data_IF_979607271886
#
_entry.id   IF_979607271886
#
_cell.length_a   1.000
_cell.length_b   1.000
_cell.length_c   1.000
_cell.angle_alpha   90.00
_cell.angle_beta   90.00
_cell.angle_gamma   90.00
#
_symmetry.space_group_name_H-M   'P 1'
#
loop_
_entity.id
_entity.type
_entity.pdbx_description
1 polymer ?
#
# COMPACT_ATOMS: atom_id res chain seq x y z
N UNK A 1 52.99 4.72 -4.35
CA UNK A 1 52.20 4.41 -3.43
C UNK A 1 50.94 5.00 -3.64
N UNK A 2 50.30 4.94 -4.40
CA UNK A 2 48.86 4.97 -4.59
C UNK A 2 48.10 4.70 -2.94
N UNK A 3 47.65 5.16 -2.40
CA UNK A 3 46.49 4.98 -1.43
C UNK A 3 44.98 5.24 -1.87
N UNK A 4 44.39 3.90 -2.37
CA UNK A 4 43.02 3.84 -2.70
C UNK A 4 42.33 3.74 -1.30
N UNK A 5 41.66 4.82 -0.86
CA UNK A 5 40.87 4.63 0.12
C UNK A 5 39.70 4.33 -0.48
N UNK A 6 39.21 3.56 -0.80
CA UNK A 6 38.52 2.65 -0.27
C UNK A 6 37.12 2.66 0.46
N UNK A 7 36.05 3.41 0.56
CA UNK A 7 35.22 3.65 1.88
C UNK A 7 33.79 2.92 1.48
N UNK A 8 34.29 1.57 1.68
CA UNK A 8 33.49 0.47 1.72
C UNK A 8 32.85 0.44 3.13
N UNK A 9 31.75 0.80 3.55
CA UNK A 9 31.03 1.15 4.35
C UNK A 9 30.18 -0.44 3.96
N UNK A 10 31.05 -1.42 4.64
CA UNK A 10 30.25 -2.56 5.14
C UNK A 10 29.02 -2.24 6.72
N UNK A 11 27.88 -2.36 5.92
CA UNK A 11 27.21 -2.46 6.59
C UNK A 11 26.77 -4.08 7.29
N UNK A 12 27.14 -4.55 7.98
CA UNK A 12 26.74 -5.59 8.59
C UNK A 12 24.67 -5.98 8.42
N UNK A 13 24.39 -6.39 7.14
CA UNK A 13 22.70 -6.29 7.63
C UNK A 13 22.74 -7.41 8.32
N UNK A 14 21.52 -7.23 9.21
CA UNK A 14 21.01 -8.30 10.22
C UNK A 14 20.23 -8.98 9.22
N UNK A 15 20.81 -10.35 8.28
CA UNK A 15 19.88 -10.83 8.11
C UNK A 15 18.15 -11.32 8.44
N UNK A 16 17.51 -10.42 8.00
CA UNK A 16 16.08 -11.35 8.26
C UNK A 16 16.13 -12.33 7.52
N UNK A 17 15.02 -13.41 7.91
CA UNK A 17 15.00 -14.28 7.08
C UNK A 17 13.95 -14.14 6.07
N UNK A 18 13.09 -12.70 5.94
CA UNK A 18 12.23 -12.62 4.99
C UNK A 18 11.97 -11.12 4.74
N UNK A 19 12.15 -10.97 3.28
CA UNK A 19 11.99 -9.98 2.80
C UNK A 19 11.22 -9.10 1.74
N UNK A 20 10.42 -8.25 1.47
CA UNK A 20 9.58 -7.91 0.25
C UNK A 20 10.42 -6.80 -0.59
N UNK A 21 10.19 -6.36 -1.76
CA UNK A 21 10.67 -5.78 -3.07
C UNK A 21 9.17 -5.03 -3.07
N UNK A 22 8.99 -4.07 -3.38
CA UNK A 22 8.18 -2.59 -3.72
C UNK A 22 8.75 -1.78 -4.65
N UNK A 23 8.42 -1.89 -5.45
CA UNK A 23 8.45 -1.03 -7.23
C UNK A 23 7.08 -0.07 -7.42
N UNK A 24 7.84 1.22 -7.23
CA UNK A 24 7.17 2.73 -7.48
C UNK A 24 6.90 2.98 -8.67
N UNK A 25 5.87 3.00 -9.42
CA UNK A 25 5.59 3.00 -10.96
C UNK A 25 4.56 4.25 -10.66
N UNK A 26 5.15 5.34 -11.11
CA UNK A 26 4.62 6.97 -10.71
C UNK A 26 4.02 7.55 -12.06
N UNK A 27 3.46 6.72 -13.15
CA UNK A 27 3.04 7.10 -13.61
C UNK A 27 1.30 6.86 -13.97
N UNK A 28 0.20 8.03 -14.25
CA UNK A 28 -1.08 8.07 -14.30
C UNK A 28 -1.29 8.85 -15.73
N UNK A 29 -2.60 8.38 -15.94
CA UNK A 29 -3.29 9.18 -17.36
C UNK A 29 -3.65 10.16 -16.41
N UNK A 30 -3.94 10.73 -15.81
CA UNK A 30 -4.59 11.89 -15.04
C UNK A 30 -4.53 11.47 -13.50
N UNK A 31 -4.21 13.06 -12.39
CA UNK A 31 -4.13 12.56 -11.14
C UNK A 31 -5.29 12.52 -10.45
N UNK A 32 -5.94 11.81 -9.92
CA UNK A 32 -7.19 12.21 -9.13
C UNK A 32 -6.69 13.25 -8.13
N UNK A 33 -8.00 13.40 -7.56
CA UNK A 33 -8.25 15.35 -7.31
C UNK A 33 -7.22 15.29 -6.15
N UNK A 34 -7.84 14.00 -4.84
CA UNK A 34 -6.96 13.46 -3.83
C UNK A 34 -6.08 13.18 -3.90
N UNK A 35 -5.42 12.46 -4.67
CA UNK A 35 -4.00 11.83 -4.51
C UNK A 35 -2.95 12.67 -4.70
N UNK A 36 -2.39 12.92 -3.50
CA UNK A 36 -0.92 12.93 -3.30
C UNK A 36 0.96 12.26 -3.23
N UNK A 37 0.47 10.82 -4.10
CA UNK A 37 1.20 10.38 -4.01
C UNK A 37 1.90 10.59 -5.32
N UNK A 38 3.16 10.67 -5.58
CA UNK A 38 4.38 10.80 -6.49
C UNK A 38 4.19 10.29 -7.78
N UNK A 39 3.42 11.21 -8.54
CA UNK A 39 3.13 10.74 -10.03
C UNK A 39 3.36 11.58 -10.92
N UNK A 40 3.14 11.04 -12.10
CA UNK A 40 3.20 11.81 -13.54
C UNK A 40 2.33 11.50 -14.42
N UNK A 41 2.10 12.21 -15.48
CA UNK A 41 1.45 11.91 -16.65
C UNK A 41 2.26 11.79 -17.49
N UNK A 42 3.91 12.48 -17.77
CA UNK A 42 4.31 11.72 -18.49
C UNK A 42 4.98 10.42 -19.08
N UNK A 43 3.86 10.09 -19.83
CA UNK A 43 3.86 8.57 -20.19
C UNK A 43 4.82 7.67 -20.93
N UNK A 44 5.48 8.82 -21.78
CA UNK A 44 6.53 8.53 -22.53
C UNK A 44 8.02 8.23 -22.19
N UNK A 45 7.84 8.61 -20.50
CA UNK A 45 9.33 8.29 -20.27
C UNK A 45 9.04 6.83 -19.50
N UNK A 46 7.93 6.36 -19.82
CA UNK A 46 7.63 4.59 -19.30
C UNK A 46 8.85 3.67 -19.54
N UNK A 47 9.16 3.85 -21.03
CA UNK A 47 10.48 2.44 -20.95
C UNK A 47 11.65 3.40 -20.43
N UNK A 48 11.93 4.16 -20.84
CA UNK A 48 13.77 4.85 -19.99
C UNK A 48 13.41 4.52 -18.42
N UNK A 49 12.65 4.79 -17.66
CA UNK A 49 12.41 4.60 -16.54
C UNK A 49 12.39 3.30 -15.76
N UNK A 50 11.50 1.87 -16.52
CA UNK A 50 11.38 0.44 -16.04
C UNK A 50 13.10 0.45 -16.30
N UNK A 51 13.63 0.71 -17.37
CA UNK A 51 15.29 0.80 -17.86
C UNK A 51 15.49 1.53 -16.35
N UNK A 52 15.71 2.40 -15.88
CA UNK A 52 16.64 2.87 -14.82
C UNK A 52 15.98 2.17 -13.60
N UNK A 53 14.79 1.29 -13.33
CA UNK A 53 14.51 0.44 -11.76
C UNK A 53 15.55 -0.29 -12.42
N UNK A 54 15.66 -1.29 -13.64
CA UNK A 54 16.15 -2.44 -13.74
C UNK A 54 18.01 -2.21 -12.96
N UNK A 55 18.58 -0.97 -13.60
CA UNK A 55 19.55 -0.90 -13.51
C UNK A 55 19.73 -0.57 -11.89
N UNK A 56 18.88 0.24 -11.22
CA UNK A 56 19.02 0.03 -9.86
C UNK A 56 18.45 -1.36 -8.85
N UNK A 57 18.10 -2.10 -9.55
CA UNK A 57 18.06 -3.09 -8.98
C UNK A 57 19.19 -3.93 -9.00
N UNK A 58 20.34 -3.94 -10.24
CA UNK A 58 21.37 -4.88 -10.51
C UNK A 58 22.34 -4.31 -9.57
N UNK A 59 22.14 -2.95 -9.15
CA UNK A 59 23.09 -1.98 -7.91
C UNK A 59 22.93 -2.62 -6.58
N UNK A 60 21.64 -3.19 -6.50
CA UNK A 60 20.95 -4.02 -4.61
C UNK A 60 21.08 -5.77 -5.10
N UNK A 61 21.18 -5.92 -5.93
CA UNK A 61 20.86 -7.46 -6.29
C UNK A 61 22.07 -8.17 -5.37
N UNK A 62 23.01 -7.89 -5.72
CA UNK A 62 24.28 -8.72 -4.59
C UNK A 62 23.79 -9.07 -3.33
N UNK A 63 23.08 -8.13 -2.92
CA UNK A 63 22.96 -8.05 -0.99
C UNK A 63 21.07 -8.48 -1.04
N UNK A 64 20.69 -8.22 -1.94
CA UNK A 64 19.32 -8.47 -1.91
C UNK A 64 18.57 -9.92 -2.09
N UNK A 65 19.33 -10.31 -2.85
CA UNK A 65 18.95 -11.32 -3.74
C UNK A 65 19.55 -13.15 -2.72
N UNK A 66 20.68 -12.71 -1.83
CA UNK A 66 20.59 -13.56 -0.60
C UNK A 66 19.19 -13.72 0.53
N UNK A 67 17.98 -12.62 0.48
CA UNK A 67 17.60 -12.66 1.22
C UNK A 67 16.53 -13.15 1.08
N UNK A 68 15.20 -13.68 1.31
CA UNK A 68 14.06 -14.65 1.21
C UNK A 68 13.19 -13.29 0.66
N UNK A 69 12.69 -13.45 -0.59
CA UNK A 69 11.81 -12.48 -1.02
C UNK A 69 10.43 -13.55 -1.39
N UNK A 70 9.63 -12.78 -0.55
CA UNK A 70 8.84 -13.31 -0.43
C UNK A 70 7.74 -12.49 -1.37
N UNK A 71 7.41 -11.25 -1.59
CA UNK A 71 6.52 -10.89 -1.77
C UNK A 71 7.14 -9.73 -3.16
N UNK A 72 7.10 -9.23 -3.94
CA UNK A 72 6.65 -8.11 -4.71
C UNK A 72 5.39 -7.81 -5.55
N UNK A 73 5.79 -6.07 -5.16
CA UNK A 73 4.39 -5.43 -5.12
C UNK A 73 4.65 -3.99 -5.89
N UNK A 74 4.28 -4.15 -7.31
CA UNK A 74 4.15 -2.93 -8.31
C UNK A 74 2.95 -1.52 -7.55
N UNK A 75 3.36 -0.75 -7.14
CA UNK A 75 2.29 0.44 -7.15
C UNK A 75 2.87 1.75 -7.32
N UNK A 76 2.12 2.97 -6.51
CA UNK A 76 2.30 3.78 -6.42
C UNK A 76 1.14 4.16 -7.56
N UNK A 77 1.62 5.18 -9.07
CA UNK A 77 0.40 6.13 -10.01
C UNK A 77 -0.60 4.55 -10.03
N UNK A 78 -0.08 4.15 -11.46
CA UNK A 78 -0.76 3.34 -12.64
C UNK A 78 0.14 2.02 -13.13
N UNK A 79 0.52 1.35 -12.29
CA UNK A 79 1.01 0.48 -12.34
C UNK A 79 0.86 -0.57 -14.03
N UNK A 80 -1.10 -0.49 -13.83
CA UNK A 80 -1.62 -1.09 -15.36
C UNK A 80 -1.66 -0.77 -16.51
N UNK A 81 -0.66 0.79 -16.21
CA UNK A 81 -0.59 1.28 -17.78
C UNK A 81 1.53 0.90 -18.58
N UNK A 82 1.84 0.48 -17.56
CA UNK A 82 3.29 0.26 -18.15
C UNK A 82 2.95 -1.44 -19.34
N UNK A 83 3.47 -1.10 -20.45
CA UNK A 83 3.83 -1.96 -21.87
C UNK A 83 4.01 -3.59 -20.99
N UNK A 84 3.23 -4.65 -21.62
CA UNK A 84 3.81 -5.70 -21.04
C UNK A 84 5.07 -6.31 -21.23
N UNK A 85 5.72 -6.00 -22.15
CA UNK A 85 7.14 -6.14 -22.13
C UNK A 85 7.98 -5.84 -21.51
N UNK A 86 8.10 -4.50 -21.06
CA UNK A 86 8.71 -3.40 -20.02
C UNK A 86 8.16 -4.43 -18.54
N UNK A 87 7.18 -4.72 -18.30
CA UNK A 87 6.75 -5.40 -16.72
C UNK A 87 7.47 -6.94 -17.46
N UNK A 88 7.52 -7.47 -18.29
CA UNK A 88 8.02 -9.19 -18.52
C UNK A 88 9.97 -8.04 -18.45
N UNK A 89 10.44 -7.68 -18.58
CA UNK A 89 11.84 -7.47 -18.79
C UNK A 89 12.25 -7.45 -17.48
N UNK A 90 11.20 -6.03 -16.81
CA UNK A 90 11.37 -5.85 -15.18
C UNK A 90 11.57 -7.25 -14.30
N UNK A 91 10.46 -7.56 -14.20
CA UNK A 91 10.09 -8.80 -13.49
C UNK A 91 11.64 -9.95 -13.73
N UNK A 92 11.29 -10.39 -14.93
CA UNK A 92 12.45 -11.12 -15.25
C UNK A 92 14.07 -11.23 -14.76
N UNK A 93 14.12 -9.51 -15.03
CA UNK A 93 15.63 -8.97 -13.97
C UNK A 93 15.52 -9.44 -12.93
N UNK A 94 15.09 -9.42 -12.15
CA UNK A 94 14.55 -9.20 -10.37
C UNK A 94 13.86 -11.15 -10.17
N UNK A 95 13.09 -12.11 -10.33
CA UNK A 95 13.07 -13.19 -10.50
C UNK A 95 14.15 -14.13 -10.95
N UNK A 96 15.09 -13.93 -11.90
CA UNK A 96 16.63 -14.81 -12.46
C UNK A 96 17.10 -14.47 -11.26
N UNK A 97 17.10 -13.38 -10.24
CA UNK A 97 18.37 -13.60 -9.63
C UNK A 97 18.14 -13.79 -8.30
N UNK A 98 17.07 -14.32 -7.70
CA UNK A 98 16.57 -14.78 -6.59
C UNK A 98 16.20 -16.09 -6.67
N UNK A 99 16.42 -16.62 -5.35
CA UNK A 99 15.24 -17.55 -4.69
C UNK A 99 13.69 -17.60 -5.23
N UNK A 100 13.35 -17.95 -6.23
CA UNK A 100 11.89 -17.49 -6.32
C UNK A 100 10.68 -18.46 -5.51
N UNK A 101 11.22 -19.66 -5.04
CA UNK A 101 10.79 -20.64 -4.54
C UNK A 101 10.32 -19.97 -3.08
N UNK A 102 10.46 -18.89 -2.41
CA UNK A 102 9.90 -18.56 -1.63
C UNK A 102 9.03 -17.08 -1.68
N UNK A 103 8.99 -16.99 -2.64
CA UNK A 103 8.29 -15.90 -3.72
C UNK A 103 6.24 -15.98 -3.74
N UNK A 104 6.00 -15.49 -3.04
CA UNK A 104 4.40 -15.91 -2.58
C UNK A 104 3.54 -15.16 -3.30
N UNK A 105 3.49 -13.63 -3.22
CA UNK A 105 3.06 -12.69 -4.01
C UNK A 105 3.18 -11.71 -4.98
N UNK A 106 2.82 -11.96 -5.88
CA UNK A 106 3.46 -10.52 -6.66
C UNK A 106 2.31 -9.86 -7.45
N UNK A 107 2.07 -8.53 -6.77
CA UNK A 107 0.99 -7.79 -6.88
C UNK A 107 1.07 -6.55 -7.76
N UNK A 108 -0.01 -6.39 -8.87
CA UNK A 108 0.24 -5.07 -9.82
C UNK A 108 -1.27 -4.53 -8.99
N UNK A 109 -1.14 -3.11 -8.94
CA UNK A 109 -1.96 -2.32 -8.90
C UNK A 109 -2.45 -1.71 -10.04
N UNK A 110 -3.96 -1.95 -10.11
CA UNK A 110 -4.43 -1.59 -11.29
C UNK A 110 -6.14 -0.30 -11.61
N UNK A 111 -6.02 0.51 -12.56
CA UNK A 111 -7.12 0.83 -12.86
C UNK A 111 -8.25 0.21 -13.38
N UNK A 112 -9.31 0.18 -12.62
CA UNK A 112 -10.37 -0.53 -13.62
C UNK A 112 -10.20 -0.57 -15.30
N UNK A 113 -10.61 0.90 -15.50
CA UNK A 113 -11.00 0.75 -16.91
C UNK A 113 -9.48 0.53 -17.68
N UNK A 114 -8.62 -0.09 -17.22
CA UNK A 114 -7.25 -0.85 -17.70
C UNK A 114 -7.19 -1.80 -18.34
N UNK A 115 -8.36 -2.41 -17.71
CA UNK A 115 -8.38 -4.20 -17.20
C UNK A 115 -9.07 -4.76 -18.48
N UNK A 116 -8.60 -5.51 -19.43
CA UNK A 116 -9.13 -6.66 -20.45
C UNK A 116 -8.86 -7.64 -20.22
N UNK A 117 -9.23 -9.02 -20.90
CA UNK A 117 -8.91 -10.15 -20.66
C UNK A 117 -7.33 -10.67 -21.08
N UNK A 118 -6.82 -9.80 -22.38
CA UNK A 118 -5.75 -10.48 -23.16
C UNK A 118 -5.08 -9.67 -21.60
N UNK A 119 -4.81 -8.52 -21.20
CA UNK A 119 -3.53 -8.19 -19.88
C UNK A 119 -4.11 -9.06 -18.87
N UNK A 120 -4.71 -9.19 -18.40
CA UNK A 120 -4.99 -10.48 -17.17
C UNK A 120 -4.26 -11.54 -17.42
N UNK A 121 -4.42 -12.15 -18.85
CA UNK A 121 -3.88 -13.35 -18.97
C UNK A 121 -2.15 -13.16 -19.43
N UNK A 122 -1.55 -11.84 -20.18
CA UNK A 122 -0.29 -11.55 -20.43
C UNK A 122 0.32 -11.27 -18.59
N UNK A 123 -0.67 -10.98 -17.87
CA UNK A 123 0.02 -10.68 -16.52
C UNK A 123 0.39 -11.78 -15.59
N UNK A 124 -0.69 -12.86 -15.76
CA UNK A 124 -0.58 -14.19 -15.17
C UNK A 124 0.72 -15.09 -15.72
N UNK A 125 0.85 -14.58 -17.02
CA UNK A 125 2.12 -15.07 -17.93
C UNK A 125 3.36 -14.74 -17.47
N UNK A 126 3.56 -13.61 -16.76
CA UNK A 126 4.85 -13.05 -16.25
C UNK A 126 4.68 -13.23 -14.42
N UNK A 127 4.20 -13.78 -14.33
CA UNK A 127 4.42 -14.37 -13.04
C UNK A 127 3.45 -13.26 -11.81
N UNK A 128 2.27 -12.53 -12.34
CA UNK A 128 1.32 -11.69 -11.45
C UNK A 128 0.06 -12.75 -11.16
N UNK A 129 -0.06 -12.53 -9.53
CA UNK A 129 -0.40 -13.72 -8.98
C UNK A 129 -1.87 -12.96 -8.06
N UNK A 130 -1.59 -11.73 -8.22
CA UNK A 130 -2.86 -10.72 -7.08
C UNK A 130 -2.67 -9.38 -7.66
N UNK A 131 -4.07 -8.91 -7.90
CA UNK A 131 -4.51 -7.42 -8.65
C UNK A 131 -5.02 -6.84 -7.13
N UNK A 132 -4.46 -5.30 -6.98
CA UNK A 132 -5.13 -4.29 -6.42
C UNK A 132 -5.58 -3.54 -7.24
N UNK A 133 -7.13 -3.04 -7.03
CA UNK A 133 -8.04 -2.01 -8.44
C UNK A 133 -8.71 -1.56 -7.06
N UNK A 134 -8.09 -0.33 -7.51
CA UNK A 134 -8.85 1.06 -7.12
C UNK A 134 -9.78 1.63 -7.43
N UNK A 135 -11.09 1.07 -7.53
CA UNK A 135 -12.17 1.36 -7.52
C UNK A 135 -13.01 2.49 -7.16
N UNK A 136 -12.79 3.09 -5.87
CA UNK A 136 -12.74 4.12 -4.87
C UNK A 136 -14.43 3.86 -4.31
N UNK A 137 -15.50 3.73 -5.33
CA UNK A 137 -16.58 4.02 -5.05
C UNK A 137 -17.25 3.23 -6.22
N UNK A 138 -18.73 2.75 -6.42
CA UNK A 138 -19.77 1.95 -7.38
C UNK A 138 -20.60 3.16 -7.56
N UNK A 139 -20.39 4.42 -7.27
CA UNK A 139 -21.55 6.10 -7.71
C UNK A 139 -20.44 6.50 -8.49
N UNK A 140 -21.26 6.44 -9.81
CA UNK A 140 -20.35 7.26 -10.78
C UNK A 140 -20.53 8.93 -10.75
N UNK A 141 -21.29 9.37 -9.79
CA UNK A 141 -21.14 11.03 -9.18
C UNK A 141 -19.61 10.98 -8.40
N UNK A 142 -19.77 9.58 -7.61
CA UNK A 142 -18.21 10.46 -6.48
C UNK A 142 -17.44 10.08 -7.24
N UNK A 143 -17.18 8.82 -8.15
CA UNK A 143 -16.37 8.94 -8.63
C UNK A 143 -15.34 9.88 -9.86
N UNK A 144 -16.90 10.13 -10.55
CA UNK A 144 -16.37 11.80 -11.13
C UNK A 144 -16.03 13.07 -9.84
N UNK A 145 -16.83 13.45 -8.97
CA UNK A 145 -16.06 13.90 -8.12
C UNK A 145 -14.62 13.57 -8.05
N UNK A 146 -14.28 12.84 -7.29
CA UNK A 146 -12.48 12.56 -7.02
C UNK A 146 -11.99 12.21 -8.37
N UNK A 147 -12.36 12.60 -9.43
CA UNK A 147 -11.49 12.27 -10.72
C UNK A 147 -10.87 11.32 -11.28
N UNK A 148 -11.91 10.18 -11.19
CA UNK A 148 -11.97 8.53 -11.73
C UNK A 148 -11.88 8.83 -13.04
N UNK A 149 -11.18 7.51 -13.60
CA UNK A 149 -11.40 7.90 -15.22
C UNK A 149 -12.28 7.06 -15.98
N UNK A 150 -12.72 5.73 -14.70
CA UNK A 150 -13.50 4.39 -14.71
C UNK A 150 -15.06 5.02 -14.49
N UNK A 151 -15.84 4.27 -14.71
CA UNK A 151 -17.34 4.17 -14.26
C UNK A 151 -17.82 2.73 -13.43
N UNK A 152 -18.35 3.06 -12.63
CA UNK A 152 -19.20 2.08 -11.97
C UNK A 152 -18.78 0.60 -12.81
N UNK A 153 -19.72 0.69 -13.59
CA UNK A 153 -20.13 -0.82 -14.46
C UNK A 153 -18.69 -0.83 -15.13
N UNK A 154 -17.70 -0.16 -15.22
CA UNK A 154 -16.45 -0.74 -15.41
C UNK A 154 -15.54 -1.35 -14.44
N UNK A 155 -15.39 -0.93 -13.19
CA UNK A 155 -15.07 -1.72 -12.16
C UNK A 155 -15.83 -3.18 -11.86
N UNK A 156 -17.13 -3.16 -12.20
CA UNK A 156 -17.48 -4.33 -12.13
C UNK A 156 -17.08 -5.32 -12.80
N UNK A 157 -16.92 -4.53 -14.29
CA UNK A 157 -16.90 -5.63 -15.10
C UNK A 157 -15.24 -5.93 -15.01
N UNK A 158 -14.66 -5.13 -14.68
CA UNK A 158 -12.72 -5.01 -14.69
C UNK A 158 -12.87 -6.45 -13.89
N UNK A 159 -13.17 -6.34 -12.55
CA UNK A 159 -13.38 -7.55 -11.46
C UNK A 159 -14.02 -9.02 -12.15
N UNK A 160 -15.05 -9.10 -12.66
CA UNK A 160 -15.39 -10.34 -13.49
C UNK A 160 -14.44 -10.93 -14.34
N UNK A 161 -14.15 -10.11 -15.33
CA UNK A 161 -13.21 -10.12 -16.14
C UNK A 161 -11.70 -10.59 -15.40
N UNK A 162 -11.32 -10.56 -14.48
CA UNK A 162 -9.97 -10.93 -14.00
C UNK A 162 -10.36 -12.33 -13.31
N UNK A 163 -11.85 -12.34 -12.77
CA UNK A 163 -12.12 -13.72 -12.02
C UNK A 163 -12.06 -14.44 -13.21
N UNK A 164 -12.94 -14.29 -14.08
CA UNK A 164 -12.79 -15.34 -15.48
C UNK A 164 -11.95 -15.32 -15.99
N UNK A 165 -10.77 -15.00 -16.45
CA UNK A 165 -9.15 -15.27 -16.49
C UNK A 165 -8.59 -15.87 -15.50
N UNK A 166 -9.01 -16.62 -14.49
CA UNK A 166 -8.42 -17.22 -13.06
C UNK A 166 -7.33 -16.46 -12.75
N UNK A 167 -7.68 -15.28 -12.62
CA UNK A 167 -6.89 -14.50 -11.30
C UNK A 167 -8.26 -14.35 -10.11
N UNK A 168 -7.65 -14.68 -9.36
CA UNK A 168 -8.95 -14.47 -8.40
C UNK A 168 -8.64 -14.15 -7.07
N UNK A 169 -7.01 -13.95 -7.03
CA UNK A 169 -6.53 -13.15 -5.81
C UNK A 169 -6.81 -11.61 -6.00
N UNK A 170 -7.59 -11.44 -5.76
CA UNK A 170 -8.30 -9.60 -6.12
C UNK A 170 -8.40 -8.97 -4.50
N UNK A 171 -7.75 -7.74 -4.55
CA UNK A 171 -8.62 -6.84 -3.68
C UNK A 171 -8.89 -5.56 -4.54
N UNK A 172 -10.02 -5.04 -3.91
CA UNK A 172 -10.23 -3.72 -4.42
C UNK A 172 -10.67 -2.37 -3.35
N UNK A 173 -10.01 -1.41 -3.35
CA UNK A 173 -9.82 -0.43 -2.85
C UNK A 173 -11.41 0.56 -2.92
N UNK A 174 -11.71 1.03 -1.80
CA UNK A 174 -13.40 1.77 -1.48
C UNK A 174 -12.60 2.86 -0.32
N UNK A 175 -13.28 3.66 -0.95
CA UNK A 175 -13.43 5.44 -0.65
C UNK A 175 -14.71 5.54 0.68
N UNK A 176 -14.39 6.06 1.99
CA UNK A 176 -15.60 6.50 2.53
C UNK A 176 -15.97 8.46 2.76
N UNK A 177 -16.41 8.67 3.46
CA UNK A 177 -16.20 10.23 3.68
C UNK A 177 -16.14 11.07 2.18
N UNK A 178 -16.34 10.60 1.27
CA UNK A 178 -16.10 11.52 0.27
C UNK A 178 -17.32 12.55 0.29
N UNK A 179 -16.65 13.87 -0.22
CA UNK A 179 -17.46 15.05 -0.42
C UNK A 179 -19.01 14.53 -0.71
N UNK A 180 -20.00 15.18 0.47
CA UNK A 180 -21.69 14.97 -0.22
C UNK A 180 -21.71 13.03 -0.34
N UNK A 181 -21.24 12.31 0.10
CA UNK A 181 -21.65 10.92 0.28
C UNK A 181 -22.19 10.84 1.53
N UNK A 182 -23.62 10.01 1.15
CA UNK A 182 -24.55 9.51 1.83
C UNK A 182 -24.35 8.33 2.34
N UNK A 183 -24.76 7.93 3.63
CA UNK A 183 -24.86 6.50 4.33
C UNK A 183 -25.44 5.64 3.38
N UNK A 184 -26.55 5.96 2.43
CA UNK A 184 -27.05 5.18 2.08
C UNK A 184 -26.61 4.75 0.90
N UNK A 185 -25.36 5.63 0.33
CA UNK A 185 -24.46 5.60 -1.30
C UNK A 185 -23.51 4.59 -0.53
N UNK A 186 -23.13 4.84 0.51
CA UNK A 186 -21.57 3.59 1.04
C UNK A 186 -22.54 2.83 1.55
N UNK A 187 -23.74 2.40 2.28
CA UNK A 187 -23.91 0.95 2.13
C UNK A 187 -24.40 -0.07 0.68
N UNK A 188 -24.58 1.28 -0.24
CA UNK A 188 -24.90 0.12 -1.25
C UNK A 188 -22.98 0.20 -2.37
N UNK A 189 -22.26 0.57 -1.63
CA UNK A 189 -20.81 0.40 -2.26
C UNK A 189 -20.13 -0.75 -1.99
N UNK A 190 -20.48 -0.93 -0.62
CA UNK A 190 -20.45 -2.29 0.46
C UNK A 190 -20.94 -3.63 0.00
N UNK A 191 -22.66 -3.07 -0.37
CA UNK A 191 -22.99 -4.07 -0.66
C UNK A 191 -22.62 -4.47 -2.06
N UNK A 192 -22.98 -3.63 -3.19
CA UNK A 192 -21.47 -4.40 -4.33
C UNK A 192 -20.46 -4.96 -4.67
N UNK A 193 -19.49 -4.58 -3.13
CA UNK A 193 -18.38 -5.41 -3.23
C UNK A 193 -18.37 -6.78 -2.62
N UNK A 194 -19.69 -6.75 -1.67
CA UNK A 194 -19.54 -8.01 -1.61
C UNK A 194 -20.16 -8.96 -2.23
N UNK A 195 -21.10 -8.52 -3.20
CA UNK A 195 -21.59 -9.30 -4.31
C UNK A 195 -20.76 -9.56 -5.34
N UNK A 196 -19.76 -8.80 -5.66
CA UNK A 196 -18.60 -9.57 -6.19
C UNK A 196 -17.81 -10.24 -5.71
N UNK A 197 -17.66 -10.52 -4.68
CA UNK A 197 -17.23 -12.10 -3.95
C UNK A 197 -15.55 -11.44 -3.73
N UNK A 198 -14.90 -10.95 -3.87
CA UNK A 198 -13.81 -10.31 -3.95
C UNK A 198 -13.03 -10.81 -2.33
N UNK A 199 -11.85 -11.56 -2.67
CA UNK A 199 -11.38 -12.26 -1.22
C UNK A 199 -10.81 -10.89 -0.55
N UNK A 200 -10.57 -10.12 -0.46
CA UNK A 200 -9.70 -8.98 -0.04
C UNK A 200 -10.24 -7.44 -0.41
N UNK A 201 -10.90 -6.63 0.50
CA UNK A 201 -10.99 -4.99 0.33
C UNK A 201 -10.56 -4.21 1.01
N UNK A 202 -9.38 -3.12 0.51
CA UNK A 202 -9.19 -2.39 1.06
C UNK A 202 -10.10 -0.97 1.39
N UNK A 203 -10.06 -0.06 2.60
CA UNK A 203 -11.19 0.56 2.46
C UNK A 203 -10.32 1.96 3.26
N UNK A 204 -10.54 3.60 2.72
CA UNK A 204 -9.59 4.02 3.18
C UNK A 204 -10.54 5.43 3.48
N UNK A 205 -10.85 6.15 4.86
CA UNK A 205 -11.67 7.63 5.13
C UNK A 205 -10.78 8.62 3.87
N UNK A 206 -11.28 9.45 3.48
CA UNK A 206 -10.99 10.55 2.69
C UNK A 206 -10.09 11.60 3.53
N UNK A 207 -8.64 11.57 3.24
CA UNK A 207 -8.22 12.36 3.96
C UNK A 207 -8.02 13.58 3.06
N UNK A 208 -7.76 14.84 3.67
CA UNK A 208 -7.82 16.31 2.80
C UNK A 208 -5.92 16.72 2.43
N UNK A 209 -5.45 15.60 1.90
CA UNK A 209 -4.02 16.38 1.67
C UNK A 209 -3.67 17.96 1.40
N UNK A 210 -2.54 18.29 1.90
CA UNK A 210 -1.81 19.61 1.63
C UNK A 210 -1.51 19.57 -0.19
N UNK A 211 -1.90 20.72 -0.81
CA UNK A 211 -1.37 20.58 -1.83
C UNK A 211 -2.75 19.96 -3.21
N UNK A 212 -3.51 19.12 -2.47
CA UNK A 212 -4.52 18.65 -3.78
C UNK A 212 -5.81 19.45 -4.21
N UNK A 213 -5.96 19.31 -5.50
CA UNK A 213 -6.74 19.88 -6.14
C UNK A 213 -8.65 19.38 -4.90
N UNK A 214 -8.88 18.32 -4.23
CA UNK A 214 -10.12 18.80 -3.40
C UNK A 214 -9.68 19.15 -2.08
N UNK A 215 -8.25 19.29 -1.70
CA UNK A 215 -8.64 20.08 -0.11
C UNK A 215 -8.61 21.75 -0.87
N UNK A 216 -7.75 22.42 -2.32
CA UNK A 216 -7.96 23.30 -2.67
C UNK A 216 -10.00 23.77 -2.53
N UNK A 217 -10.24 23.00 -3.16
CA UNK A 217 -12.03 22.66 -3.34
C UNK A 217 -12.74 23.25 -1.88
N UNK A 218 -12.11 22.56 -0.76
CA UNK A 218 -12.84 22.27 0.74
C UNK A 218 -12.39 23.92 0.95
N UNK A 219 -11.19 24.33 1.01
CA UNK A 219 -11.05 25.30 1.25
C UNK A 219 -11.51 27.05 0.73
N UNK A 220 -11.87 26.58 -0.65
CA UNK A 220 -12.96 27.32 -1.00
C UNK A 220 -14.20 27.42 -0.94
N UNK A 221 -14.15 26.57 0.25
CA UNK A 221 -16.01 26.19 0.21
C UNK A 221 -16.80 25.53 -0.95
N UNK A 222 -16.48 25.06 -2.20
CA UNK A 222 -16.91 24.33 -3.18
C UNK A 222 -17.64 22.88 -2.44
N UNK A 223 -17.06 22.53 -1.77
CA UNK A 223 -17.31 20.83 -1.26
C UNK A 223 -17.46 21.14 -0.30
N UNK A 224 -17.91 20.34 0.91
CA UNK A 224 -18.11 20.52 2.07
C UNK A 224 -17.12 19.27 2.95
N UNK A 225 -16.30 19.03 3.77
CA UNK A 225 -16.15 17.60 4.72
C UNK A 225 -16.97 16.55 5.04
N UNK A 226 -17.23 15.51 5.21
CA UNK A 226 -17.74 15.25 5.88
C UNK A 226 -17.84 15.40 7.29
N UNK A 227 -19.03 15.28 8.42
CA UNK A 227 -18.34 15.93 9.52
C UNK A 227 -17.86 13.98 10.41
N UNK A 228 -17.04 14.41 11.49
CA UNK A 228 -16.50 13.29 12.35
C UNK A 228 -17.56 11.91 12.91
N UNK A 229 -19.09 12.22 13.40
CA UNK A 229 -19.60 11.56 13.52
C UNK A 229 -20.33 10.51 12.58
N UNK A 230 -20.77 11.00 10.80
CA UNK A 230 -21.10 10.25 9.99
C UNK A 230 -20.09 9.41 9.19
N UNK A 231 -18.51 10.10 9.45
CA UNK A 231 -17.15 9.54 8.87
C UNK A 231 -16.83 8.05 10.00
N UNK A 232 -17.44 8.31 11.55
CA UNK A 232 -17.39 7.34 12.48
C UNK A 232 -18.88 6.49 12.07
N UNK A 233 -19.60 7.06 11.85
CA UNK A 233 -20.85 5.80 11.31
C UNK A 233 -20.47 5.45 10.30
N UNK A 234 -19.47 5.69 8.97
CA UNK A 234 -19.52 5.12 7.92
C UNK A 234 -18.82 3.67 8.25
N UNK A 235 -17.27 3.91 9.05
CA UNK A 235 -16.41 3.14 9.47
C UNK A 235 -16.84 1.86 9.87
N UNK A 236 -17.56 1.94 10.90
CA UNK A 236 -18.34 0.98 12.24
C UNK A 236 -19.27 0.02 10.88
N UNK A 237 -20.39 1.19 9.83
CA UNK A 237 -21.13 0.36 9.54
C UNK A 237 -19.91 -1.04 8.28
N UNK A 238 -19.31 -0.43 7.63
CA UNK A 238 -17.83 -1.46 7.21
C UNK A 238 -17.53 -2.55 7.71
N UNK A 239 -16.82 -2.31 9.24
CA UNK A 239 -16.46 -3.08 9.85
C UNK A 239 -17.91 -4.61 10.09
N UNK A 240 -18.71 -3.84 10.71
CA UNK A 240 -20.20 -4.78 10.96
C UNK A 240 -20.35 -5.78 9.71
N UNK A 241 -20.27 -5.02 8.34
CA UNK A 241 -20.72 -5.50 7.56
C UNK A 241 -19.92 -7.04 6.94
N UNK A 242 -18.49 -6.78 6.85
CA UNK A 242 -17.39 -6.91 5.96
C UNK A 242 -17.43 -8.04 7.02
N UNK A 243 -17.26 -7.89 8.59
CA UNK A 243 -17.03 -9.00 9.14
C UNK A 243 -17.76 -9.81 9.69
N UNK A 244 -19.27 -9.83 9.61
CA UNK A 244 -20.46 -10.41 9.40
C UNK A 244 -20.49 -11.43 7.91
N UNK A 245 -19.82 -10.77 7.01
CA UNK A 245 -19.63 -11.97 5.67
C UNK A 245 -18.60 -12.34 5.82
N UNK A 246 -17.83 -12.26 6.85
CA UNK A 246 -16.59 -13.41 6.98
C UNK A 246 -15.30 -12.99 6.78
N UNK A 247 -15.09 -12.00 6.75
CA UNK A 247 -13.47 -11.33 6.24
C UNK A 247 -13.19 -10.64 7.91
N UNK A 248 -11.95 -10.80 7.58
CA UNK A 248 -11.11 -10.69 8.74
C UNK A 248 -10.74 -9.21 8.76
N UNK A 249 -10.99 -8.67 9.95
CA UNK A 249 -10.55 -6.56 9.89
C UNK A 249 -8.98 -7.32 10.44
N UNK A 250 -8.24 -7.63 9.51
CA UNK A 250 -6.79 -8.07 9.99
C UNK A 250 -6.12 -6.01 10.50
N UNK A 251 -6.14 -5.15 9.93
CA UNK A 251 -5.60 -4.23 10.73
C UNK A 251 -6.39 -2.90 9.75
N UNK A 252 -6.37 -1.34 10.28
CA UNK A 252 -7.04 -0.92 10.58
C UNK A 252 -7.69 -0.73 9.25
N UNK A 253 -7.43 -0.97 8.01
CA UNK A 253 -7.59 -0.07 6.68
C UNK A 253 -8.26 -1.40 5.76
N UNK A 254 -7.59 -2.69 6.20
CA UNK A 254 -8.03 -3.75 5.01
C UNK A 254 -8.49 -5.13 5.98
N UNK A 255 -8.83 -5.60 4.91
CA UNK A 255 -10.06 -6.46 5.37
C UNK A 255 -9.98 -8.04 4.25
N UNK A 256 -9.58 -9.16 5.12
CA UNK A 256 -9.54 -10.21 3.85
C UNK A 256 -10.02 -11.39 4.47
N UNK A 257 -10.91 -12.41 3.05
CA UNK A 257 -11.15 -13.89 4.10
C UNK A 257 -9.98 -14.86 4.46
N UNK A 258 -10.29 -15.74 5.41
CA UNK A 258 -9.47 -16.38 5.72
C UNK A 258 -8.12 -16.65 4.74
N UNK A 259 -6.69 -16.24 4.90
CA UNK A 259 -5.50 -16.39 4.14
C UNK A 259 -5.37 -15.90 2.85
N UNK A 260 -6.49 -14.83 2.96
CA UNK A 260 -5.98 -13.77 2.14
C UNK A 260 -5.69 -12.52 2.12
N UNK A 261 -4.44 -12.54 2.94
CA UNK A 261 -4.61 -10.53 3.85
C UNK A 261 -3.15 -10.54 2.48
N UNK A 262 -3.72 -9.23 2.29
CA UNK A 262 -2.38 -8.85 1.24
C UNK A 262 -0.38 -9.24 2.16
N UNK A 263 0.46 -10.08 1.64
CA UNK A 263 0.81 -10.40 2.66
C UNK A 263 2.31 -9.41 1.98
N UNK A 264 2.56 -8.16 1.67
CA UNK A 264 3.21 -7.23 0.94
C UNK A 264 2.47 -6.04 2.00
N UNK A 265 1.71 -5.90 1.80
CA UNK A 265 1.00 -4.75 2.74
C UNK A 265 1.41 -5.28 4.56
N UNK A 266 1.03 -6.44 4.80
CA UNK A 266 1.10 -7.05 6.04
C UNK A 266 2.58 -7.17 6.67
N UNK A 267 3.70 -6.85 5.66
CA UNK A 267 4.77 -7.32 5.93
C UNK A 267 5.37 -6.05 6.76
N UNK A 268 4.72 -4.40 6.22
CA UNK A 268 5.19 -3.27 6.94
C UNK A 268 4.73 -3.00 7.78
N UNK A 269 3.78 -3.96 8.58
CA UNK A 269 2.97 -3.86 10.09
C UNK A 269 3.82 -5.05 10.90
N UNK A 270 4.91 -5.64 10.29
CA UNK A 270 5.66 -6.46 11.26
C UNK A 270 7.43 -6.44 11.40
N UNK A 271 7.61 -4.82 10.88
CA UNK A 271 9.07 -4.68 11.21
C UNK A 271 9.70 -5.68 10.03
N UNK A 272 9.54 -6.35 8.93
CA UNK A 272 10.07 -6.95 7.65
C UNK A 272 11.21 -5.87 6.73
N UNK A 273 12.15 -5.98 6.52
CA UNK A 273 12.42 -5.60 5.60
C UNK A 273 11.86 -5.56 4.55
N UNK A 274 12.51 -4.50 3.47
CA UNK A 274 12.04 -4.37 1.97
C UNK A 274 12.80 -3.44 1.37
N UNK A 275 12.97 -3.34 -0.26
CA UNK A 275 13.62 -3.03 -0.80
C UNK A 275 12.84 -1.99 -1.69
N UNK A 276 12.77 -0.99 -1.60
CA UNK A 276 11.67 -0.08 -2.56
C UNK A 276 12.88 0.38 -3.49
N UNK A 277 12.49 0.20 -4.56
CA UNK A 277 12.92 0.84 -6.02
C UNK A 277 12.28 1.61 -6.72
N UNK A 278 12.58 2.45 -7.80
CA UNK A 278 11.94 3.95 -8.37
C UNK A 278 11.93 4.81 -7.64
N UNK A 279 11.85 6.17 -8.09
CA UNK A 279 11.75 7.40 -7.93
C UNK A 279 10.53 7.53 -6.87
N UNK A 280 11.02 8.28 -5.39
CA UNK A 280 10.40 8.42 -4.17
C UNK A 280 10.10 7.04 -3.71
N UNK A 281 10.70 5.72 -3.98
CA UNK A 281 10.66 4.67 -3.10
C UNK A 281 11.24 4.82 -2.15
N UNK A 282 10.79 4.21 -1.01
CA UNK A 282 11.10 4.09 0.61
C UNK A 282 11.88 2.61 0.45
N UNK A 283 12.97 2.60 1.17
CA UNK A 283 13.39 1.30 1.65
C UNK A 283 13.76 0.73 3.41
N UNK A 284 13.93 -0.09 3.96
CA UNK A 284 14.31 -0.31 4.69
C UNK A 284 14.84 -1.32 5.23
N UNK A 285 16.09 -1.63 5.98
CA UNK A 285 16.52 -3.06 6.59
C UNK A 285 16.45 -3.79 7.75
N UNK A 286 15.48 -3.05 8.86
CA UNK A 286 15.65 -3.54 10.02
C UNK A 286 16.32 -2.55 11.08
N UNK A 287 17.10 -1.38 10.42
CA UNK A 287 17.89 -0.32 11.10
C UNK A 287 18.21 1.02 10.37
N UNK A 288 17.78 1.30 9.41
CA UNK A 288 18.00 2.15 8.58
C UNK A 288 17.18 1.94 7.43
N UNK A 289 16.16 3.43 7.35
CA UNK A 289 15.50 3.79 6.40
C UNK A 289 16.46 4.64 5.05
N UNK A 290 16.17 4.50 3.99
CA UNK A 290 16.46 5.34 2.54
C UNK A 290 15.28 5.28 1.40
N UNK A 291 15.41 5.98 0.85
CA UNK A 291 14.45 6.87 -0.61
C UNK A 291 15.36 7.35 -1.62
N UNK A 292 14.81 7.21 -2.31
CA UNK A 292 15.06 7.94 -3.55
C UNK A 292 14.59 8.94 -3.87
N UNK A 293 15.16 10.00 -4.64
CA UNK A 293 14.85 11.16 -5.09
C UNK A 293 12.92 11.14 -6.12
N UNK A 294 12.30 12.17 -5.06
CA UNK A 294 10.93 12.03 -6.14
C UNK A 294 10.78 12.68 -7.52
N UNK A 295 11.60 12.68 -7.56
CA UNK A 295 12.29 13.38 -8.77
C UNK A 295 12.26 12.04 -10.45
N UNK A 296 11.51 11.98 -11.60
CA UNK A 296 11.82 11.31 -12.84
C UNK A 296 13.23 11.19 -13.44
N UNK A 297 13.37 12.43 -13.72
CA UNK A 297 14.77 13.12 -14.81
C UNK A 297 15.57 12.58 -14.12
N UNK A 298 15.45 12.91 -12.74
CA UNK A 298 16.88 12.82 -11.78
C UNK A 298 17.61 11.36 -11.48
N UNK A 299 16.22 10.80 -11.62
CA UNK A 299 16.16 9.39 -11.43
C UNK A 299 16.74 8.93 -11.88
N UNK A 300 15.60 8.76 -13.42
CA UNK A 300 16.59 8.66 -14.66
C UNK A 300 17.63 8.31 -14.94
N UNK A 301 18.30 9.52 -14.18
CA UNK A 301 19.60 10.02 -14.92
C UNK A 301 20.79 9.45 -13.77
N UNK A 302 20.76 9.52 -12.67
CA UNK A 302 21.07 9.12 -11.39
C UNK A 302 21.61 7.44 -11.53
N UNK A 303 20.12 6.74 -12.15
CA UNK A 303 20.29 5.59 -12.12
C UNK A 303 21.09 5.00 -13.23
N UNK A 304 20.36 5.53 -14.38
CA UNK A 304 22.03 5.47 -15.48
C UNK A 304 23.11 5.38 -15.39
N UNK A 305 23.32 6.32 -14.75
CA UNK A 305 24.85 6.99 -14.87
C UNK A 305 25.31 5.63 -13.29
N UNK A 306 24.42 4.40 -12.64
CA UNK A 306 25.16 4.15 -11.11
C UNK A 306 25.23 5.19 -10.49
N UNK A 307 25.02 6.31 -10.48
CA UNK A 307 25.41 7.57 -9.59
C UNK A 307 23.76 7.63 -8.28
N UNK A 308 22.89 6.70 -7.97
CA UNK A 308 22.04 6.63 -7.31
C UNK A 308 22.65 7.33 -5.81
N UNK A 309 21.64 8.22 -5.01
CA UNK A 309 22.27 8.84 -3.86
C UNK A 309 20.82 8.76 -3.36
N UNK A 310 20.51 7.76 -2.52
CA UNK A 310 19.36 7.87 -1.74
C UNK A 310 19.75 8.64 -0.62
N UNK A 311 18.72 9.60 -0.08
CA UNK A 311 18.54 9.96 1.16
C UNK A 311 18.35 9.05 2.44
N UNK A 312 19.27 9.14 3.74
CA UNK A 312 18.67 7.89 4.49
C UNK A 312 19.02 8.52 5.91
N UNK A 313 18.39 7.63 6.85
CA UNK A 313 18.27 8.28 8.29
C UNK A 313 18.45 6.66 8.80
N UNK A 314 18.62 6.66 10.19
CA UNK A 314 19.46 5.36 11.24
C UNK A 314 18.50 5.62 12.36
N UNK A 315 17.62 4.56 12.20
CA UNK A 315 16.60 4.61 13.40
C UNK A 315 16.93 4.05 14.80
N UNK A 316 16.69 5.14 15.76
CA UNK A 316 17.01 4.86 17.34
C UNK A 316 16.22 3.69 17.63
N UNK A 317 16.92 3.01 18.97
CA UNK A 317 15.91 2.14 19.27
C UNK A 317 15.08 2.93 20.28
N UNK A 318 14.41 4.31 20.52
CA UNK A 318 13.67 4.90 20.80
C UNK A 318 12.37 4.89 19.87
N UNK A 319 12.69 5.78 18.30
CA UNK A 319 12.21 5.21 17.83
C UNK A 319 11.82 4.23 16.84
N UNK A 320 12.12 2.58 17.04
CA UNK A 320 11.81 1.86 16.85
C UNK A 320 11.43 1.31 18.37
N UNK A 321 10.84 1.64 19.56
CA UNK A 321 9.89 1.32 19.92
C UNK A 321 8.47 2.21 19.62
N UNK A 322 8.69 3.47 19.44
CA UNK A 322 7.55 4.02 18.91
C UNK A 322 7.01 3.63 17.80
N UNK A 323 7.59 3.65 16.86
CA UNK A 323 6.90 3.03 15.48
C UNK A 323 6.40 1.41 15.51
N UNK A 324 6.82 0.35 16.64
CA UNK A 324 6.62 -0.84 16.77
C UNK A 324 5.02 -0.85 17.80
N UNK A 325 4.99 -0.02 18.77
CA UNK A 325 3.50 0.56 19.15
C UNK A 325 2.79 1.01 18.40
N UNK A 326 3.26 1.89 17.52
CA UNK A 326 2.23 2.51 16.53
C UNK A 326 1.54 1.50 15.44
N UNK A 327 2.78 0.89 14.73
CA UNK A 327 2.51 -0.24 13.59
C UNK A 327 1.51 -1.54 14.45
N UNK A 328 1.89 -2.00 15.49
CA UNK A 328 1.35 -2.95 16.23
C UNK A 328 -0.33 -3.00 16.43
N UNK A 329 -0.81 -1.57 16.96
CA UNK A 329 -1.94 -1.01 17.46
C UNK A 329 -3.02 -0.99 16.37
N UNK A 330 -1.93 -0.97 15.12
CA UNK A 330 -2.80 -0.39 13.52
C UNK A 330 -3.47 -2.01 13.10
N UNK A 331 -3.23 -3.15 14.13
CA UNK A 331 -3.71 -4.65 13.87
C UNK A 331 -4.29 -4.90 14.61
N UNK A 332 -5.09 -5.94 14.14
CA UNK A 332 -5.58 -7.11 15.23
C UNK A 332 -4.80 -8.02 16.13
N UNK A 333 -3.36 -8.15 15.82
CA UNK A 333 -2.35 -8.90 16.13
C UNK A 333 -2.14 -8.14 17.79
N UNK A 334 -2.45 -6.68 17.51
CA UNK A 334 -1.85 -5.37 18.89
C UNK A 334 -0.38 -5.27 19.59
N UNK A 335 -0.27 -5.23 20.56
CA UNK A 335 1.39 -4.80 20.50
C UNK A 335 1.48 -5.33 22.05
N UNK A 336 2.38 -5.84 22.55
CA UNK A 336 2.98 -7.10 23.79
C UNK A 336 2.57 -5.72 25.22
N UNK A 337 1.97 -6.03 26.31
CA UNK A 337 1.60 -5.11 26.89
C UNK A 337 3.27 -4.85 27.83
N UNK A 338 4.26 -5.31 27.50
CA UNK A 338 5.57 -5.05 27.92
C UNK A 338 6.15 -3.48 27.44
N UNK A 339 5.36 -2.97 26.16
CA UNK A 339 5.82 -2.34 25.22
C UNK A 339 4.91 -1.03 25.55
N UNK A 340 3.97 -0.81 26.36
CA UNK A 340 3.24 -0.04 26.34
C UNK A 340 2.53 0.24 27.58
N UNK A 341 2.76 1.60 28.44
CA UNK A 341 2.02 2.12 29.37
C UNK A 341 0.57 1.12 29.91
N UNK A 342 1.06 0.41 30.71
CA UNK A 342 -0.14 -0.51 31.40
C UNK A 342 -1.20 0.11 32.31
N UNK A 343 -0.85 1.19 33.17
CA UNK A 343 -1.80 2.06 34.01
C UNK A 343 -2.66 3.11 33.11
N UNK A 344 -2.28 3.69 31.90
CA UNK A 344 -2.95 4.41 30.65
C UNK A 344 -3.76 3.08 29.89
N UNK A 345 -3.16 1.79 29.86
CA UNK A 345 -3.50 1.18 28.63
C UNK A 345 -5.01 0.63 29.41
N UNK A 346 -4.81 0.80 30.91
CA UNK A 346 -5.71 -0.20 31.45
C UNK A 346 -7.28 1.26 31.85
N UNK A 347 -6.97 2.08 31.35
CA UNK A 347 -8.25 3.46 31.68
C UNK A 347 -8.71 3.28 30.57
N UNK A 348 -7.82 2.83 29.12
CA UNK A 348 -8.74 2.89 27.55
C UNK A 348 -9.47 1.17 27.25
N UNK A 349 -8.87 0.12 28.03
CA UNK A 349 -9.46 -0.71 28.27
C UNK A 349 -10.88 -0.85 29.55
N UNK A 350 -10.87 -0.38 30.52
CA UNK A 350 -12.03 0.16 31.01
C UNK A 350 -13.15 1.16 30.24
N UNK A 351 -12.68 1.36 29.16
CA UNK A 351 -13.04 2.64 28.41
C UNK A 351 -14.08 2.26 27.13
N UNK A 352 -13.57 0.96 26.85
CA UNK A 352 -13.74 -0.08 25.65
C UNK A 352 -13.08 0.36 24.18
N UNK A 353 -12.04 1.19 24.18
CA UNK A 353 -10.79 1.51 23.20
C UNK A 353 -9.88 0.47 23.11
N UNK A 354 -9.66 -0.25 24.07
CA UNK A 354 -8.86 -1.13 23.30
C UNK A 354 -9.22 -2.62 24.54
N UNK A 355 -8.55 -3.72 24.30
CA UNK A 355 -8.94 -5.15 24.85
C UNK A 355 -7.31 -6.08 24.94
N UNK A 356 -8.03 -6.43 26.07
CA UNK A 356 -6.75 -7.47 26.11
C UNK A 356 -6.98 -8.96 25.44
N UNK A 357 -5.48 -9.43 24.65
CA UNK A 357 -5.74 -10.73 24.07
C UNK A 357 -4.80 -11.61 24.27
N UNK A 358 -4.64 -12.68 24.70
CA UNK A 358 -3.47 -12.72 25.99
C UNK A 358 -2.45 -11.75 26.60
N UNK A 359 -1.11 -11.53 25.89
CA UNK A 359 -0.45 -10.58 26.41
C UNK A 359 -0.02 -9.81 25.51
N UNK A 360 -0.98 -9.60 24.74
CA UNK A 360 -1.58 -8.72 23.72
C UNK A 360 -2.46 -7.50 24.34
N UNK A 361 -2.14 -5.80 24.40
CA UNK A 361 -3.00 -5.13 23.85
C UNK A 361 -3.42 -4.63 22.36
N UNK A 362 -4.94 -4.61 22.15
CA UNK A 362 -5.44 -4.51 21.03
C UNK A 362 -6.34 -3.47 20.87
N UNK A 363 -6.52 -2.65 20.28
CA UNK A 363 -7.19 -1.86 19.73
C UNK A 363 -8.82 -2.43 19.29
N UNK A 364 -10.29 -2.05 19.92
CA UNK A 364 -11.39 -2.27 19.37
C UNK A 364 -11.69 -1.76 18.24
N UNK A 365 -12.93 -1.66 17.41
CA UNK A 365 -13.35 -0.58 16.36
C UNK A 365 -13.69 0.66 16.91
N UNK A 366 -14.05 0.59 18.33
CA UNK A 366 -14.09 2.21 18.90
C UNK A 366 -12.97 2.96 19.17
N UNK A 367 -11.71 1.95 19.64
CA UNK A 367 -10.48 2.43 19.44
C UNK A 367 -9.50 2.84 18.23
N UNK A 368 -9.88 2.45 17.07
CA UNK A 368 -9.52 3.15 15.70
C UNK A 368 -9.98 4.19 15.91
N UNK A 369 -11.25 4.95 16.14
CA UNK A 369 -11.69 6.29 15.68
C UNK A 369 -11.27 7.45 16.33
N UNK A 370 -10.13 6.96 17.65
CA UNK A 370 -9.23 7.58 18.23
C UNK A 370 -7.55 7.16 18.69
N UNK A 371 -7.53 6.37 17.62
CA UNK A 371 -5.91 5.60 17.90
C UNK A 371 -4.76 6.49 17.79
N UNK A 372 -4.67 7.71 17.36
CA UNK A 372 -3.33 7.97 17.30
C UNK A 372 -3.21 9.15 18.65
N UNK A 373 -4.28 9.27 19.21
CA UNK A 373 -4.62 9.58 20.83
C UNK A 373 -4.46 8.89 21.97
N UNK A 374 -4.79 7.79 21.38
CA UNK A 374 -4.17 6.34 22.30
C UNK A 374 -2.81 5.94 22.34
N UNK A 375 -1.95 5.92 20.72
CA UNK A 375 -1.14 5.63 20.87
C UNK A 375 -0.17 6.62 21.57
N UNK A 376 0.09 7.64 21.26
CA UNK A 376 0.50 9.09 22.23
C UNK A 376 0.38 8.94 23.50
N UNK A 377 -0.62 8.26 24.06
CA UNK A 377 -0.72 7.99 25.47
C UNK A 377 -0.14 6.98 25.73
N UNK A 378 0.01 6.13 25.58
CA UNK A 378 0.85 4.85 25.80
C UNK A 378 2.21 5.06 25.69
N UNK A 379 2.86 5.45 24.67
CA UNK A 379 4.25 6.41 25.19
C UNK A 379 4.84 6.68 26.32
#
# INVERSE_FOLDING_TARGET
YFAITCVCGFFLLILHPMAGIYIHIPFCKSRCRYCDFFSTTQLEKREAYIQAVIQEWQTYQALWSQQEIRTIYLGGGTPSLIPIESLRLLLHSILSSIDTSHVQEITLEANPGDITAEKIRAWRAIGINRLSMGVQSFNDRLLQLVGRRHSAEQAIQAVKTAQTEGLSNISIDLMYALPGQTMAEWQADIAQALALQVPHISSYGLIYEEGTPLTQWLEQGKITAIDEENEMQMYDYLVEQLTKHGYEHYEVSNFGLMGQHSKHNSSYWNDTPYLGLGAGAHSYDGQMRWWNIADIDEYIAQSMSHQLRPEQEVISAEERHMEQVMLGLRTSKGVQCTAVNMDKAQAYIAEGYLRLSGEQVVATTQGYHTLNRIIEDLL
#
